data_IF_958053305452
#
_entry.id   IF_958053305452
#
_cell.length_a   1.000
_cell.length_b   1.000
_cell.length_c   1.000
_cell.angle_alpha   90.00
_cell.angle_beta   90.00
_cell.angle_gamma   90.00
#
_symmetry.space_group_name_H-M   'P 1'
#
loop_
_entity.id
_entity.type
_entity.pdbx_description
1 polymer ?
#
# COMPACT_ATOMS: atom_id res chain seq x y z
N UNK A 1 -9.09 3.90 -29.14
CA UNK A 1 -9.62 3.45 -27.87
C UNK A 1 -9.40 1.92 -27.69
N UNK A 2 -8.55 1.67 -26.83
CA UNK A 2 -7.93 -0.09 -26.75
C UNK A 2 -8.65 -0.81 -25.41
N UNK A 3 -9.39 -0.07 -24.71
CA UNK A 3 -10.91 -0.70 -24.20
C UNK A 3 -12.06 -0.58 -23.96
N UNK A 4 -12.86 -1.36 -23.05
CA UNK A 4 -14.01 -1.40 -23.04
C UNK A 4 -14.98 -1.08 -21.92
N UNK A 5 -16.00 0.15 -22.35
CA UNK A 5 -16.61 0.63 -21.09
C UNK A 5 -16.24 2.72 -21.15
N UNK A 6 -16.68 3.15 -19.73
CA UNK A 6 -16.19 4.28 -19.18
C UNK A 6 -15.08 4.18 -17.92
N UNK A 7 -14.23 4.52 -17.59
CA UNK A 7 -13.36 4.78 -16.19
C UNK A 7 -14.23 4.72 -15.27
N UNK A 8 -14.28 4.35 -14.47
CA UNK A 8 -15.73 4.35 -13.09
C UNK A 8 -14.64 4.38 -11.90
N UNK A 9 -13.33 3.97 -11.87
CA UNK A 9 -12.35 4.04 -11.04
C UNK A 9 -10.95 3.90 -11.39
N UNK A 10 -10.27 4.66 -11.14
CA UNK A 10 -8.52 4.04 -11.51
C UNK A 10 -7.85 4.96 -10.01
N UNK A 11 -6.33 4.11 -10.16
CA UNK A 11 -5.50 4.48 -9.19
C UNK A 11 -3.78 3.86 -10.04
N UNK A 12 -3.06 4.06 -9.21
CA UNK A 12 -1.30 4.24 -9.87
C UNK A 12 -1.12 3.51 -8.82
N UNK A 13 0.23 2.02 -9.46
CA UNK A 13 1.24 1.16 -8.96
C UNK A 13 1.98 1.62 -9.57
N UNK A 14 3.32 1.34 -8.77
CA UNK A 14 4.69 1.59 -9.27
C UNK A 14 4.85 2.37 -10.64
N UNK A 15 5.36 2.14 -11.84
CA UNK A 15 4.57 2.67 -13.38
C UNK A 15 4.09 2.43 -14.09
N UNK A 16 2.62 1.96 -13.72
CA UNK A 16 0.95 2.24 -14.33
C UNK A 16 0.08 2.39 -13.98
N UNK A 17 -0.65 2.52 -14.62
CA UNK A 17 -2.13 3.51 -14.53
C UNK A 17 -2.93 2.35 -14.60
N UNK A 18 -3.70 1.54 -13.39
CA UNK A 18 -4.90 0.78 -13.25
C UNK A 18 -6.04 1.27 -13.36
N UNK A 19 -7.10 1.03 -13.80
CA UNK A 19 -8.37 1.57 -13.83
C UNK A 19 -9.29 0.27 -14.23
N UNK A 20 -10.48 0.87 -13.47
CA UNK A 20 -11.63 -0.54 -13.94
C UNK A 20 -12.78 0.42 -14.79
N UNK A 21 -13.50 -0.19 -15.21
CA UNK A 21 -15.07 0.02 -16.22
C UNK A 21 -15.95 -0.02 -15.61
N UNK A 22 -16.91 0.60 -16.34
CA UNK A 22 -18.45 0.29 -16.01
C UNK A 22 -18.68 -1.13 -16.58
N UNK A 23 -18.10 -1.68 -17.26
CA UNK A 23 -18.47 -2.77 -17.98
C UNK A 23 -17.84 -4.18 -16.97
N UNK A 24 -17.16 -3.57 -15.96
CA UNK A 24 -16.75 -4.62 -15.00
C UNK A 24 -15.10 -5.12 -15.73
N UNK A 25 -14.49 -4.64 -15.89
CA UNK A 25 -13.68 -4.77 -16.99
C UNK A 25 -12.22 -3.95 -16.05
N UNK A 26 -11.02 -4.27 -15.29
CA UNK A 26 -9.82 -3.78 -14.95
C UNK A 26 -8.62 -3.77 -16.24
N UNK A 27 -7.84 -3.05 -16.65
CA UNK A 27 -7.14 -2.12 -17.51
C UNK A 27 -5.98 -1.38 -16.85
N UNK A 28 -4.56 -2.14 -17.32
CA UNK A 28 -3.72 -1.47 -17.32
C UNK A 28 -2.88 -0.71 -17.87
N UNK A 29 -2.32 0.47 -17.55
CA UNK A 29 -1.66 1.40 -18.79
C UNK A 29 -0.20 1.52 -18.59
N UNK A 30 0.67 1.46 -19.61
CA UNK A 30 1.86 1.25 -19.01
C UNK A 30 2.56 2.14 -20.36
N UNK A 31 3.34 3.39 -19.92
CA UNK A 31 4.01 4.25 -20.71
C UNK A 31 5.31 3.86 -21.04
N UNK A 32 5.88 3.62 -22.22
CA UNK A 32 7.38 3.17 -22.95
C UNK A 32 7.37 4.18 -23.29
N UNK A 33 8.47 4.77 -22.85
CA UNK A 33 9.15 5.93 -23.63
C UNK A 33 9.62 5.16 -24.89
N UNK A 34 9.83 6.36 -25.98
CA UNK A 34 9.41 7.69 -25.66
C UNK A 34 7.80 8.78 -25.74
N UNK A 35 7.01 7.69 -26.65
CA UNK A 35 5.66 8.32 -26.68
C UNK A 35 4.57 7.12 -26.84
N UNK A 36 4.68 6.18 -26.69
CA UNK A 36 3.75 4.84 -26.61
C UNK A 36 3.48 4.46 -24.95
N UNK A 37 1.64 3.92 -25.10
CA UNK A 37 1.18 3.72 -23.59
C UNK A 37 0.41 2.52 -24.42
N UNK A 38 1.09 1.38 -23.88
CA UNK A 38 0.32 0.20 -24.36
C UNK A 38 -0.83 0.02 -23.01
N UNK A 39 -2.19 -0.38 -23.25
CA UNK A 39 -3.36 -0.88 -22.40
C UNK A 39 -3.33 -2.21 -22.66
N UNK A 40 -3.13 -2.99 -21.98
CA UNK A 40 -3.29 -4.53 -21.39
C UNK A 40 -4.70 -4.52 -21.06
N UNK A 41 -5.34 -5.63 -21.00
CA UNK A 41 -6.52 -5.88 -20.16
C UNK A 41 -5.91 -7.15 -19.44
N UNK A 42 -6.14 -7.06 -17.92
CA UNK A 42 -5.98 -7.44 -17.50
C UNK A 42 -6.58 -8.47 -16.55
N UNK A 43 -7.98 -8.53 -16.16
CA UNK A 43 -9.08 -8.95 -16.09
C UNK A 43 -10.37 -8.70 -15.83
N UNK A 44 -11.67 -9.38 -15.40
CA UNK A 44 -12.72 -9.14 -15.10
C UNK A 44 -13.00 -8.75 -13.44
N UNK A 45 -13.94 -7.93 -13.18
CA UNK A 45 -14.10 -7.66 -12.26
C UNK A 45 -14.93 -8.36 -11.46
N UNK A 46 -15.06 -9.51 -10.92
CA UNK A 46 -15.29 -10.39 -10.41
C UNK A 46 -17.20 -9.65 -9.17
N UNK A 47 -17.99 -10.94 -9.65
CA UNK A 47 -18.89 -10.81 -8.45
C UNK A 47 -19.18 -10.35 -7.14
N UNK A 48 -19.48 -9.72 -6.54
CA UNK A 48 -18.92 -9.67 -4.91
C UNK A 48 -17.58 -9.10 -4.28
N UNK A 49 -16.71 -8.74 -5.22
CA UNK A 49 -15.42 -7.79 -5.21
C UNK A 49 -15.81 -6.64 -5.00
N UNK A 50 -15.03 -5.66 -4.18
CA UNK A 50 -15.08 -4.34 -3.53
C UNK A 50 -13.90 -4.15 -3.96
N UNK A 51 -14.05 -2.82 -4.38
CA UNK A 51 -12.44 -1.87 -4.43
C UNK A 51 -11.81 -1.40 -3.25
N UNK A 52 -10.79 -1.25 -2.97
CA UNK A 52 -10.48 -0.79 -1.75
C UNK A 52 -9.70 0.31 -1.86
N UNK A 53 -9.42 1.13 -2.94
CA UNK A 53 -8.27 1.84 -3.22
C UNK A 53 -7.50 1.32 -3.35
N UNK A 54 -6.06 1.95 -4.10
CA UNK A 54 -4.33 1.54 -4.08
C UNK A 54 -4.69 -0.25 -4.61
N UNK A 55 -5.33 -0.04 -5.50
CA UNK A 55 -5.15 -1.81 -6.60
C UNK A 55 -5.52 -2.56 -5.46
N UNK A 56 -6.57 -2.73 -4.35
CA UNK A 56 -6.65 -3.87 -3.17
C UNK A 56 -7.85 -3.84 -3.45
N UNK A 57 -8.70 -5.36 -3.47
CA UNK A 57 -10.24 -5.81 -3.70
C UNK A 57 -9.91 -6.43 -2.21
N UNK A 58 -11.30 -6.54 -2.21
CA UNK A 58 -11.78 -7.40 -0.97
C UNK A 58 -13.10 -8.78 -1.89
N UNK A 59 -13.21 -9.53 -1.28
CA UNK A 59 -14.49 -10.31 -1.62
C UNK A 59 -14.42 -10.92 -0.21
N UNK A 60 -15.75 -11.99 -0.62
CA UNK A 60 -15.94 -12.68 0.57
C UNK A 60 -16.19 -14.42 -0.31
N UNK A 61 -14.70 -15.22 0.23
CA UNK A 61 -14.75 -16.57 -0.53
C UNK A 61 -15.35 -17.59 0.87
N UNK A 62 -16.51 -18.50 1.05
CA UNK A 62 -16.68 -19.69 1.86
C UNK A 62 -17.11 -18.60 3.02
N UNK A 63 -17.65 -17.80 3.06
CA UNK A 63 -17.93 -16.99 4.69
C UNK A 63 -16.73 -16.08 5.03
N UNK A 64 -15.07 -16.20 4.25
CA UNK A 64 -13.92 -15.27 4.93
C UNK A 64 -13.69 -14.47 3.89
N UNK A 65 -13.71 -13.19 4.63
CA UNK A 65 -12.93 -12.34 3.92
C UNK A 65 -11.12 -12.75 3.19
N UNK A 66 -11.25 -12.09 1.93
CA UNK A 66 -10.20 -11.87 1.50
C UNK A 66 -9.61 -10.90 0.55
N UNK A 67 -8.43 -10.40 0.86
CA UNK A 67 -7.77 -9.05 0.17
C UNK A 67 -6.65 -9.61 -0.36
N UNK A 68 -6.41 -9.27 -1.70
CA UNK A 68 -5.58 -9.29 -2.68
C UNK A 68 -5.00 -8.01 -3.42
N UNK A 69 -4.59 -7.94 -4.33
CA UNK A 69 -4.02 -7.16 -5.51
C UNK A 69 -4.72 -7.23 -6.75
N UNK A 70 -5.28 -6.16 -7.69
CA UNK A 70 -5.80 -6.16 -8.85
C UNK A 70 -4.68 -7.18 -10.20
N UNK A 71 -3.42 -7.43 -9.68
CA UNK A 71 -2.94 -7.92 -10.60
C UNK A 71 -2.46 -9.09 -10.25
N UNK A 72 -2.82 -9.49 -8.99
CA UNK A 72 -2.31 -10.75 -8.23
C UNK A 72 -3.47 -11.67 -7.38
N UNK A 73 -3.76 -12.22 -8.33
CA UNK A 73 -5.16 -13.19 -7.67
C UNK A 73 -4.63 -14.43 -7.41
N UNK A 74 -3.10 -14.85 -7.28
CA UNK A 74 -2.85 -15.66 -6.77
C UNK A 74 -2.06 -15.53 -5.25
N UNK A 75 -2.03 -14.61 -5.04
CA UNK A 75 -1.65 -14.15 -3.70
C UNK A 75 -3.32 -13.48 -2.38
N UNK A 76 -4.45 -14.52 -2.61
CA UNK A 76 -4.93 -14.27 -1.71
C UNK A 76 -4.88 -14.28 -0.09
N UNK A 77 -4.96 -13.43 0.48
CA UNK A 77 -4.93 -13.30 2.03
C UNK A 77 -6.18 -13.14 2.75
N UNK A 78 -6.58 -14.47 3.48
CA UNK A 78 -7.41 -14.78 4.30
C UNK A 78 -7.15 -13.53 5.58
N UNK A 79 -8.02 -12.84 5.84
CA UNK A 79 -8.46 -12.04 7.40
C UNK A 79 -9.13 -13.17 8.05
N UNK A 80 -8.09 -13.63 8.85
CA UNK A 80 -8.19 -14.10 9.95
C UNK A 80 -8.33 -14.22 11.62
N UNK A 81 -8.49 -12.73 11.12
CA UNK A 81 -8.95 -12.06 13.05
C UNK A 81 -10.09 -11.37 12.96
N UNK A 82 -10.90 -10.96 14.07
CA UNK A 82 -12.13 -10.32 14.28
C UNK A 82 -12.24 -8.98 14.31
N UNK A 83 -13.33 -8.53 13.81
CA UNK A 83 -13.60 -7.22 13.27
C UNK A 83 -12.90 -6.47 14.29
N UNK A 84 -13.19 -6.73 15.67
CA UNK A 84 -12.85 -5.87 17.13
C UNK A 84 -11.45 -5.57 16.72
N UNK A 85 -10.52 -6.56 16.59
CA UNK A 85 -9.12 -6.55 16.66
C UNK A 85 -8.78 -5.71 15.40
N UNK A 86 -9.16 -5.76 13.96
CA UNK A 86 -9.42 -5.02 13.05
C UNK A 86 -9.46 -3.48 13.60
N UNK A 87 -9.93 -3.32 14.20
CA UNK A 87 -11.15 -1.50 14.52
C UNK A 87 -10.11 -0.82 14.53
N UNK A 88 -10.30 0.27 14.04
CA UNK A 88 -9.43 1.76 13.50
C UNK A 88 -7.93 0.97 12.88
N UNK A 89 -8.02 0.13 12.39
CA UNK A 89 -6.89 -0.49 11.05
C UNK A 89 -7.25 0.01 10.14
N UNK A 90 -6.15 0.68 9.32
CA UNK A 90 -6.34 1.06 7.90
C UNK A 90 -5.50 0.14 6.98
N UNK A 91 -5.93 -0.48 5.69
CA UNK A 91 -5.32 -1.16 5.23
C UNK A 91 -4.24 -0.34 4.40
N UNK A 92 -2.96 -0.47 4.32
CA UNK A 92 -1.58 -0.05 3.87
C UNK A 92 -1.06 -0.51 2.71
N UNK A 93 -0.93 -1.96 2.65
CA UNK A 93 -0.21 -2.71 1.66
C UNK A 93 0.00 -3.87 1.87
N UNK A 94 -0.37 -4.88 1.02
CA UNK A 94 0.04 -6.11 0.82
C UNK A 94 1.60 -6.25 0.60
N UNK A 95 2.17 -6.98 1.00
CA UNK A 95 3.44 -6.89 1.51
C UNK A 95 4.14 -8.51 1.42
N UNK A 96 4.56 -9.28 0.86
CA UNK A 96 5.35 -11.25 0.48
C UNK A 96 4.42 -11.62 1.21
N UNK A 97 2.83 -11.51 1.42
CA UNK A 97 1.68 -12.20 1.62
C UNK A 97 1.55 -11.85 2.68
N UNK A 98 1.43 -10.81 3.49
CA UNK A 98 0.94 -10.73 4.26
C UNK A 98 0.17 -8.83 4.66
N UNK A 99 -1.14 -8.68 5.31
CA UNK A 99 -1.53 -7.61 5.50
C UNK A 99 -0.40 -6.47 6.08
N UNK A 100 -0.57 -5.14 5.60
CA UNK A 100 0.05 -4.17 6.82
C UNK A 100 -1.04 -3.41 6.84
N UNK A 101 -0.86 -3.18 8.21
CA UNK A 101 -1.99 -2.21 8.13
C UNK A 101 -1.47 -1.11 8.89
N UNK A 102 -2.09 0.21 9.52
CA UNK A 102 -2.03 1.41 10.25
C UNK A 102 -2.93 1.09 11.37
N UNK A 103 -2.41 1.66 12.71
CA UNK A 103 -3.49 1.98 13.34
C UNK A 103 -3.17 3.47 13.85
N UNK A 104 -4.45 3.85 14.31
CA UNK A 104 -4.13 5.49 15.01
C UNK A 104 -3.76 5.17 16.37
N UNK A 105 -2.90 4.99 16.71
CA UNK A 105 -2.55 4.86 18.65
C UNK A 105 -1.43 5.85 18.90
N UNK A 106 -1.41 6.95 19.11
CA UNK A 106 -0.78 8.18 20.06
C UNK A 106 0.35 7.35 21.27
N UNK A 107 -0.41 6.38 21.90
CA UNK A 107 0.47 5.92 23.08
C UNK A 107 1.86 5.37 22.51
N UNK A 108 1.85 4.21 21.45
CA UNK A 108 2.38 3.44 21.50
C UNK A 108 3.25 3.49 19.67
N UNK A 109 3.40 5.01 19.49
CA UNK A 109 3.75 5.26 17.96
C UNK A 109 5.01 4.54 17.82
N UNK A 110 5.41 3.77 16.33
CA UNK A 110 7.01 3.58 16.03
C UNK A 110 6.82 1.76 16.28
N UNK A 111 5.91 1.37 16.60
CA UNK A 111 5.38 -0.26 17.27
C UNK A 111 4.84 -1.18 16.16
N UNK A 112 4.97 -2.20 15.69
CA UNK A 112 4.72 -2.91 14.95
C UNK A 112 4.03 -4.13 15.78
N UNK A 113 2.55 -4.85 15.81
CA UNK A 113 2.66 -6.33 16.05
C UNK A 113 1.60 -7.21 15.20
N UNK A 114 2.06 -8.58 15.70
CA UNK A 114 1.55 -9.22 14.68
C UNK A 114 -0.01 -9.67 15.18
N UNK A 115 -0.89 -9.37 14.48
CA UNK A 115 -2.33 -10.06 14.78
C UNK A 115 -2.80 -11.42 14.35
N UNK A 116 -2.00 -11.84 13.50
CA UNK A 116 -1.79 -12.80 12.95
C UNK A 116 -0.72 -13.21 11.90
N UNK A 117 -0.11 -14.59 11.40
CA UNK A 117 1.00 -14.65 10.91
C UNK A 117 0.87 -14.19 9.35
N UNK A 118 -0.45 -13.57 8.70
CA UNK A 118 -0.87 -12.90 7.88
C UNK A 118 -0.88 -11.49 7.87
N UNK A 119 -1.30 -10.98 8.97
CA UNK A 119 -1.39 -9.05 9.70
C UNK A 119 -0.67 -8.70 10.40
N UNK A 120 -0.20 -7.83 10.09
CA UNK A 120 0.93 -6.85 10.60
C UNK A 120 0.16 -5.10 11.04
N UNK A 121 0.16 -5.01 12.24
CA UNK A 121 -0.47 -3.40 12.42
C UNK A 121 0.63 -2.80 12.99
N UNK A 122 1.05 -1.30 12.08
CA UNK A 122 2.20 -0.70 12.07
C UNK A 122 1.06 0.46 13.50
N UNK A 123 1.58 0.91 14.67
CA UNK A 123 0.84 1.99 15.27
C UNK A 123 1.29 3.09 14.82
N UNK A 124 1.46 3.69 14.09
CA UNK A 124 1.80 5.22 13.16
C UNK A 124 1.16 5.92 13.22
N UNK A 125 -0.30 6.20 13.06
CA UNK A 125 -1.13 6.76 12.94
C UNK A 125 -1.15 6.73 11.65
N UNK A 126 -1.81 7.68 10.34
CA UNK A 126 -1.76 7.74 9.02
C UNK A 126 -0.10 7.85 8.41
N UNK A 127 0.10 6.71 7.40
CA UNK A 127 1.11 6.82 7.02
C UNK A 127 0.99 6.62 5.34
N UNK A 128 1.99 7.08 5.07
CA UNK A 128 2.95 6.86 3.50
C UNK A 128 3.04 5.87 3.50
N UNK A 129 3.05 4.86 2.91
CA UNK A 129 4.01 3.08 2.98
C UNK A 129 4.93 2.81 1.32
N UNK A 130 5.91 2.39 1.91
CA UNK A 130 7.16 2.03 0.51
C UNK A 130 7.40 0.48 0.79
N UNK A 131 7.04 -0.02 -0.48
CA UNK A 131 7.61 -1.44 0.00
C UNK A 131 7.88 -1.81 -1.69
N UNK A 132 8.68 -3.37 -1.50
CA UNK A 132 8.59 -4.13 -2.88
C UNK A 132 8.58 -5.44 -2.26
N UNK A 133 8.15 -6.67 -2.73
CA UNK A 133 7.73 -7.81 -2.40
C UNK A 133 9.28 -8.44 -2.15
N UNK A 134 10.70 -7.68 -3.18
CA UNK A 134 11.79 -8.32 -3.22
C UNK A 134 12.76 -8.45 -1.92
N UNK A 135 12.25 -7.23 -1.27
CA UNK A 135 12.63 -6.62 0.12
C UNK A 135 12.38 -7.41 1.28
N UNK A 136 12.50 -8.02 2.47
CA UNK A 136 11.66 -7.83 3.84
C UNK A 136 11.14 -6.79 4.19
N UNK A 137 11.74 -5.33 3.76
CA UNK A 137 11.46 -4.34 4.77
C UNK A 137 10.39 -3.79 3.66
N UNK A 138 9.49 -3.02 4.80
CA UNK A 138 8.56 -2.02 4.61
C UNK A 138 8.76 -0.56 5.48
N UNK A 139 8.58 0.40 4.40
CA UNK A 139 9.42 1.62 5.01
C UNK A 139 7.68 2.76 5.08
N UNK A 140 7.53 3.24 6.27
CA UNK A 140 6.63 4.36 6.81
C UNK A 140 6.88 5.53 7.02
N UNK A 141 6.37 6.26 6.46
CA UNK A 141 6.72 8.00 6.66
C UNK A 141 5.30 8.31 7.16
N UNK A 142 4.98 8.79 8.54
CA UNK A 142 3.78 9.17 9.13
C UNK A 142 3.30 10.25 8.59
N UNK A 143 2.05 10.92 8.15
CA UNK A 143 1.66 11.93 7.68
C UNK A 143 1.37 13.12 9.11
N UNK A 144 1.85 14.25 9.35
CA UNK A 144 1.77 14.82 9.83
C UNK A 144 3.24 15.99 10.14
N UNK A 145 2.30 17.03 10.38
CA UNK A 145 3.35 18.24 10.32
C UNK A 145 5.05 18.28 11.11
N UNK A 146 4.93 17.55 11.98
CA UNK A 146 5.88 17.27 12.88
C UNK A 146 6.54 15.96 12.43
N UNK A 147 6.14 15.03 11.94
CA UNK A 147 7.32 13.32 11.71
C UNK A 147 7.90 13.73 10.86
N UNK A 148 9.10 14.25 11.82
CA UNK A 148 10.58 13.83 10.51
C UNK A 148 11.29 12.86 10.66
N UNK A 149 10.35 11.51 11.15
CA UNK A 149 10.71 9.94 10.69
C UNK A 149 10.28 9.40 10.05
N UNK A 150 11.64 8.67 8.92
CA UNK A 150 11.28 7.31 8.51
C UNK A 150 11.17 6.02 9.41
N UNK A 151 10.23 5.29 9.28
CA UNK A 151 10.41 3.94 10.02
C UNK A 151 10.76 2.57 9.39
N UNK A 152 11.37 1.82 9.53
CA UNK A 152 11.76 0.58 8.66
C UNK A 152 11.50 -0.73 9.73
N UNK A 153 9.83 -1.31 8.96
CA UNK A 153 10.37 -2.85 9.47
C UNK A 153 10.28 -3.85 8.77
N UNK A 154 11.33 -4.60 9.15
CA UNK A 154 11.51 -5.86 8.90
C UNK A 154 10.41 -6.98 9.29
N UNK A 155 9.40 -7.36 8.37
CA UNK A 155 8.45 -8.22 8.14
C UNK A 155 8.73 -9.32 8.36
N UNK A 156 9.91 -9.98 8.81
CA UNK A 156 10.12 -11.28 9.15
C UNK A 156 10.68 -11.37 10.27
N UNK A 157 11.73 -10.46 10.68
CA UNK A 157 12.27 -10.31 12.48
C UNK A 157 11.13 -9.63 12.89
N UNK A 158 10.30 -8.60 12.49
CA UNK A 158 9.44 -7.50 13.67
C UNK A 158 10.17 -6.23 14.05
N UNK A 159 11.51 -6.28 13.61
CA UNK A 159 12.14 -5.52 14.21
C UNK A 159 12.36 -4.03 13.72
N UNK A 160 12.06 -3.19 14.48
CA UNK A 160 11.89 -1.62 13.81
C UNK A 160 13.02 -0.44 14.01
N UNK A 161 13.09 0.13 12.69
CA UNK A 161 14.43 0.89 12.87
C UNK A 161 13.73 2.70 12.76
N UNK A 162 14.32 3.39 13.24
CA UNK A 162 13.53 4.73 13.23
C UNK A 162 14.46 6.25 13.18
N UNK A 163 14.82 6.41 11.10
CA UNK A 163 15.74 7.08 10.82
C UNK A 163 14.82 8.58 10.70
N UNK A 164 15.63 9.40 11.51
CA UNK A 164 15.54 10.65 11.64
C UNK A 164 15.79 11.28 10.04
N UNK A 165 14.39 11.77 9.51
CA UNK A 165 14.79 13.00 8.06
C UNK A 165 15.11 14.10 8.62
N UNK A 166 15.74 14.48 8.05
CA UNK A 166 16.25 16.30 7.91
C UNK A 166 14.85 16.72 7.65
N UNK A 167 15.09 17.93 8.72
CA UNK A 167 14.12 18.61 9.65
C UNK A 167 13.60 19.45 8.58
N UNK A 168 12.85 19.54 7.44
CA UNK A 168 12.50 20.64 6.33
C UNK A 168 12.39 21.69 6.61
N UNK A 169 13.24 22.65 6.31
CA UNK A 169 13.24 24.37 6.51
C UNK A 169 11.93 25.23 6.26
N UNK A 170 11.41 25.07 5.16
CA UNK A 170 10.41 25.89 4.84
C UNK A 170 8.73 25.12 5.22
N UNK A 171 8.19 26.09 5.97
CA UNK A 171 6.65 26.11 6.04
C UNK A 171 5.60 25.87 5.26
N UNK A 172 4.67 25.40 5.39
CA UNK A 172 3.46 25.41 4.67
C UNK A 172 2.50 24.52 3.81
N UNK A 173 3.15 23.07 3.23
CA UNK A 173 2.52 22.34 2.42
C UNK A 173 2.86 20.95 3.10
N UNK A 174 1.99 20.38 3.34
CA UNK A 174 1.96 18.99 3.89
C UNK A 174 2.44 18.32 2.07
N UNK A 175 3.59 17.92 1.95
CA UNK A 175 4.79 17.58 1.18
C UNK A 175 4.30 15.88 1.16
N UNK A 176 3.66 15.24 0.35
CA UNK A 176 3.36 13.75 -0.01
C UNK A 176 4.67 13.19 -0.37
N UNK A 177 5.12 12.28 -0.04
CA UNK A 177 6.47 11.83 -0.82
C UNK A 177 6.16 11.13 -1.16
N UNK A 178 6.96 10.35 -2.31
CA UNK A 178 6.17 9.30 -3.73
C UNK A 178 6.87 8.04 -3.73
N UNK A 179 8.49 8.34 -3.45
CA UNK A 179 10.02 7.40 -3.40
C UNK A 179 10.53 7.53 -2.58
N UNK A 180 11.34 6.57 -1.88
CA UNK A 180 12.40 6.16 -0.98
C UNK A 180 13.44 6.27 -2.64
N UNK A 181 14.48 6.95 -2.90
CA UNK A 181 15.36 6.41 -4.12
C UNK A 181 16.81 6.27 -3.97
N UNK A 182 17.27 6.44 -2.46
CA UNK A 182 18.12 5.74 -1.96
C UNK A 182 18.42 5.87 -0.44
N UNK A 183 19.31 4.56 0.25
CA UNK A 183 19.83 4.95 1.31
C UNK A 183 21.54 4.32 1.58
N UNK A 184 21.96 5.54 1.50
CA UNK A 184 23.73 5.74 1.68
C UNK A 184 23.98 6.39 3.56
N UNK A 185 24.72 5.02 3.83
CA UNK A 185 25.68 5.34 5.17
C UNK A 185 24.70 5.76 6.46
N UNK A 186 23.51 5.66 6.35
CA UNK A 186 22.11 5.90 6.99
C UNK A 186 21.66 7.41 6.73
N UNK A 187 21.51 7.75 5.61
CA UNK A 187 21.06 9.10 5.28
C UNK A 187 19.89 8.73 4.10
N UNK A 188 19.03 8.79 4.00
CA UNK A 188 17.75 8.09 3.23
C UNK A 188 17.29 9.62 2.01
N UNK A 189 17.40 9.20 0.91
CA UNK A 189 16.61 10.41 0.20
C UNK A 189 15.50 9.94 -0.90
N UNK A 190 14.78 11.13 -0.19
CA UNK A 190 13.22 11.02 -1.11
C UNK A 190 12.70 11.71 -2.15
N UNK A 191 12.03 11.11 -2.43
CA UNK A 191 11.73 12.04 -3.97
C UNK A 191 10.01 12.42 -3.66
N UNK A 192 9.98 13.55 -3.67
CA UNK A 192 8.30 14.37 -3.99
C UNK A 192 7.93 14.81 -5.62
#
# INVERSE_FOLDING_TARGET
KSWDGEIIDSDCFDVAFYFNTNTHKIYRATFHPPNDIQIDFIRDFEEGEKYLGNMWLERKINGKLVIYRVWDLTLEIIVDVTDEKLKGCFLKTIHRGKLILSKVDLEDEGKAINLSPKIIVLKCGDATTFDNDDSPLVYFCPIGWNSCSLFVVDTTTMEILSIKLPRQVNNSTTGYWYSVVGVHGGEISVRR
#
